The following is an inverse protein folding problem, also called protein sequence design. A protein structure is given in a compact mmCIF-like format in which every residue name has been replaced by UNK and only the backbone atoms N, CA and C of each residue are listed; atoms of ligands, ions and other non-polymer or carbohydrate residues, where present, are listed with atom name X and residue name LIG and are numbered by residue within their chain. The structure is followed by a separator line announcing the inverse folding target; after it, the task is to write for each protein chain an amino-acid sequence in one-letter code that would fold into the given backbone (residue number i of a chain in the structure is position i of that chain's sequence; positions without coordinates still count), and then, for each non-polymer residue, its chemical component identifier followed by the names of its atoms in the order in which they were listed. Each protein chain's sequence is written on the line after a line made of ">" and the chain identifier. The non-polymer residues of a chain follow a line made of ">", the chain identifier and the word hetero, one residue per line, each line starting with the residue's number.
data_IF_929326708534
#
_entry.id   IF_929326708534
#
_cell.length_a   1.000
_cell.length_b   1.000
_cell.length_c   1.000
_cell.angle_alpha   90.00
_cell.angle_beta   90.00
_cell.angle_gamma   90.00
#
_symmetry.space_group_name_H-M   'P 1'
#
loop_
_entity.id
_entity.type
_entity.pdbx_description
1 polymer ?
#
# COMPACT_ATOMS: atom_id res chain seq x y z
N UNK A 1 -35.17 3.03 -29.79
CA UNK A 1 -34.78 3.96 -28.79
C UNK A 1 -33.09 3.07 -28.83
N UNK A 2 -32.19 2.99 -29.41
CA UNK A 2 -30.80 2.88 -28.85
C UNK A 2 -30.22 3.71 -28.39
N UNK A 3 -29.76 2.78 -26.57
CA UNK A 3 -28.84 3.62 -25.93
C UNK A 3 -27.68 3.63 -26.91
N UNK A 4 -27.01 5.32 -26.29
CA UNK A 4 -25.44 5.62 -27.18
C UNK A 4 -24.42 4.19 -26.22
N UNK A 5 -24.34 3.89 -26.87
CA UNK A 5 -22.87 3.45 -26.69
C UNK A 5 -21.57 4.01 -26.05
N UNK A 6 -21.07 3.72 -25.24
CA UNK A 6 -19.94 5.12 -24.72
C UNK A 6 -18.56 4.94 -25.35
N UNK A 7 -18.08 5.73 -26.42
CA UNK A 7 -17.09 6.02 -27.09
C UNK A 7 -16.10 5.84 -26.51
N UNK A 8 -15.32 5.13 -26.09
CA UNK A 8 -14.39 4.82 -25.17
C UNK A 8 -12.77 5.41 -25.99
N UNK A 9 -12.00 5.79 -25.79
CA UNK A 9 -10.72 6.26 -26.04
C UNK A 9 -10.03 4.71 -26.25
N UNK A 10 -9.35 4.56 -27.47
CA UNK A 10 -8.72 3.38 -27.93
C UNK A 10 -7.78 2.52 -26.33
N UNK A 11 -7.36 3.97 -25.46
CA UNK A 11 -6.36 3.40 -24.55
C UNK A 11 -7.11 2.70 -23.10
N UNK A 12 -8.31 3.19 -23.28
CA UNK A 12 -9.63 2.44 -22.25
C UNK A 12 -9.78 0.90 -23.09
N UNK A 13 -9.82 0.63 -24.06
CA UNK A 13 -10.36 -0.58 -24.49
C UNK A 13 -9.39 -1.56 -24.23
N UNK A 14 -7.79 -0.92 -24.77
CA UNK A 14 -6.74 -1.71 -24.96
C UNK A 14 -6.20 -2.35 -23.77
N UNK A 15 -6.28 -1.65 -22.13
CA UNK A 15 -6.02 -1.98 -20.88
C UNK A 15 -7.02 -2.58 -20.51
N UNK A 16 -8.77 -2.79 -20.70
CA UNK A 16 -9.73 -4.15 -20.52
C UNK A 16 -9.71 -5.42 -21.01
N UNK A 17 -9.04 -5.10 -22.40
CA UNK A 17 -8.55 -6.35 -23.05
C UNK A 17 -7.29 -7.12 -22.47
N UNK A 18 -6.72 -6.35 -21.60
CA UNK A 18 -5.99 -7.05 -21.39
C UNK A 18 -6.08 -7.51 -20.27
N UNK A 19 -6.59 -7.14 -18.93
CA UNK A 19 -7.43 -7.25 -18.00
C UNK A 19 -7.73 -8.78 -18.10
N UNK A 20 -8.86 -8.65 -18.97
CA UNK A 20 -9.43 -9.88 -19.31
C UNK A 20 -9.07 -10.99 -19.46
N UNK A 21 -8.16 -10.54 -20.40
CA UNK A 21 -6.97 -11.41 -20.91
C UNK A 21 -6.25 -12.56 -19.59
N UNK A 22 -5.41 -11.34 -18.76
CA UNK A 22 -4.64 -12.19 -17.69
C UNK A 22 -5.63 -12.73 -16.40
N UNK A 23 -6.90 -12.48 -16.53
CA UNK A 23 -8.03 -12.85 -15.56
C UNK A 23 -8.63 -14.01 -16.27
N UNK A 24 -8.35 -14.42 -17.24
CA UNK A 24 -9.09 -16.23 -18.17
C UNK A 24 -10.63 -15.91 -18.46
N UNK A 25 -11.18 -14.59 -18.58
CA UNK A 25 -12.43 -14.63 -18.39
C UNK A 25 -12.89 -13.41 -19.53
N UNK A 26 -14.00 -13.40 -20.24
CA UNK A 26 -14.14 -12.90 -21.31
C UNK A 26 -14.65 -11.21 -20.93
N UNK A 27 -14.34 -10.00 -21.79
CA UNK A 27 -14.16 -8.73 -22.05
C UNK A 27 -15.72 -8.30 -21.60
N UNK A 28 -16.70 -9.24 -22.08
CA UNK A 28 -18.28 -9.09 -22.02
C UNK A 28 -18.32 -9.28 -20.21
N UNK A 29 -17.95 -10.68 -19.86
CA UNK A 29 -17.87 -10.56 -18.50
C UNK A 29 -17.45 -9.50 -17.39
N UNK A 30 -16.17 -9.18 -17.85
CA UNK A 30 -15.65 -7.66 -17.10
C UNK A 30 -16.75 -6.93 -16.76
N UNK A 31 -17.38 -6.38 -18.39
CA UNK A 31 -18.67 -5.13 -18.57
C UNK A 31 -19.59 -5.12 -17.98
N UNK A 32 -19.94 -6.35 -16.70
CA UNK A 32 -21.17 -6.86 -16.21
C UNK A 32 -20.87 -6.64 -14.60
N UNK A 33 -19.81 -6.86 -14.51
CA UNK A 33 -19.17 -6.75 -12.83
C UNK A 33 -18.40 -5.38 -12.70
N UNK A 34 -18.36 -4.30 -13.83
CA UNK A 34 -17.33 -3.15 -13.85
C UNK A 34 -17.42 -2.29 -14.96
N UNK A 35 -17.99 -1.00 -14.24
CA UNK A 35 -18.36 -0.07 -15.73
C UNK A 35 -17.50 0.48 -16.22
N UNK A 36 -16.12 0.35 -15.60
CA UNK A 36 -15.15 0.99 -16.27
C UNK A 36 -13.44 0.37 -15.60
N UNK A 37 -12.62 0.98 -15.68
CA UNK A 37 -11.18 0.87 -15.32
C UNK A 37 -10.55 1.01 -13.86
N UNK A 38 -11.19 2.45 -13.61
CA UNK A 38 -11.40 2.63 -12.42
C UNK A 38 -12.06 1.92 -11.34
N UNK A 39 -13.59 1.73 -11.16
CA UNK A 39 -14.15 0.92 -10.65
C UNK A 39 -13.35 -0.45 -10.56
N UNK A 40 -12.41 -1.27 -11.38
CA UNK A 40 -11.86 -2.28 -11.12
C UNK A 40 -10.72 -2.12 -10.11
N UNK A 41 -10.11 -0.75 -10.31
CA UNK A 41 -8.98 -0.16 -9.29
C UNK A 41 -9.73 -0.03 -7.94
N UNK A 42 -10.91 0.45 -7.87
CA UNK A 42 -11.61 0.59 -6.37
C UNK A 42 -11.81 -0.51 -6.21
N UNK A 43 -12.27 -1.88 -6.48
CA UNK A 43 -12.76 -2.88 -5.97
C UNK A 43 -11.46 -4.04 -5.30
N UNK A 44 -10.58 -3.93 -6.00
CA UNK A 44 -9.15 -4.15 -6.06
C UNK A 44 -8.94 -3.14 -4.64
N UNK A 45 -8.64 -1.97 -4.62
CA UNK A 45 -7.81 -1.22 -3.47
C UNK A 45 -8.96 -1.67 -1.93
N UNK A 46 -10.49 -1.61 -2.65
CA UNK A 46 -11.16 -2.36 -1.23
C UNK A 46 -10.47 -4.07 -1.13
N UNK A 47 -10.13 -4.72 -1.70
CA UNK A 47 -9.66 -5.94 -1.13
C UNK A 47 -8.36 -5.96 -0.54
N UNK A 48 -7.46 -5.02 -0.75
CA UNK A 48 -5.89 -4.55 -0.95
C UNK A 48 -6.48 -4.40 0.89
N UNK A 49 -7.18 -3.33 0.80
CA UNK A 49 -7.43 -2.77 2.78
C UNK A 49 -7.28 -3.49 3.21
N UNK A 50 -8.37 -4.76 3.25
CA UNK A 50 -8.76 -5.55 3.87
C UNK A 50 -7.58 -7.09 4.32
N UNK A 51 -7.27 -7.26 3.25
CA UNK A 51 -5.86 -8.00 3.24
C UNK A 51 -4.68 -7.30 3.97
N UNK A 52 -4.43 -5.81 3.91
CA UNK A 52 -3.18 -5.77 4.50
C UNK A 52 -3.76 -5.19 5.92
N UNK A 53 -5.03 -4.78 6.17
CA UNK A 53 -5.49 -4.67 7.71
C UNK A 53 -5.26 -5.93 8.68
N UNK A 54 -5.52 -7.80 7.48
CA UNK A 54 -5.10 -9.01 8.10
C UNK A 54 -3.74 -9.79 8.01
N UNK A 55 -2.99 -8.86 7.84
CA UNK A 55 -1.72 -8.89 7.51
C UNK A 55 -0.76 -8.41 8.74
N UNK A 56 -0.90 -7.00 8.81
CA UNK A 56 -0.82 -5.90 10.10
C UNK A 56 -1.08 -6.34 11.71
N UNK A 57 -2.16 -6.91 11.25
CA UNK A 57 -2.75 -7.65 12.89
C UNK A 57 -2.33 -8.87 12.79
N UNK A 58 -2.05 -9.89 12.29
CA UNK A 58 -1.53 -10.89 12.36
C UNK A 58 -0.09 -10.54 12.71
N UNK A 59 0.76 -9.40 11.85
CA UNK A 59 1.88 -8.97 12.67
C UNK A 59 2.36 -8.75 13.80
N UNK A 60 1.29 -8.09 14.57
CA UNK A 60 1.06 -7.49 15.46
C UNK A 60 0.71 -8.15 16.58
N UNK A 61 0.09 -9.58 16.31
CA UNK A 61 -0.73 -10.02 17.38
C UNK A 61 0.15 -10.76 18.52
N UNK A 62 -0.45 -10.49 19.85
CA UNK A 62 0.54 -11.18 20.47
C UNK A 62 1.00 -10.57 21.65
N UNK A 63 1.72 -9.64 20.71
CA UNK A 63 2.26 -8.40 22.33
C UNK A 63 2.05 -7.00 21.89
N UNK A 64 1.50 -6.34 23.13
CA UNK A 64 1.20 -4.98 22.86
C UNK A 64 2.14 -3.90 22.39
N UNK A 65 2.10 -3.36 21.05
CA UNK A 65 3.23 -2.52 20.70
C UNK A 65 4.00 -1.69 21.66
N UNK A 66 3.25 -1.48 22.43
CA UNK A 66 4.38 -0.21 23.69
C UNK A 66 5.15 -0.90 24.62
N UNK A 67 5.10 -2.14 24.35
CA UNK A 67 6.19 -3.33 25.16
C UNK A 67 7.52 -3.17 24.30
N UNK A 68 7.52 -3.06 22.78
CA UNK A 68 8.03 -3.52 21.68
C UNK A 68 8.76 -2.48 21.62
N UNK A 69 9.98 -2.73 21.21
CA UNK A 69 11.24 -1.38 20.75
C UNK A 69 11.07 -1.10 19.33
N UNK A 70 11.80 0.09 18.88
CA UNK A 70 11.15 0.37 17.89
C UNK A 70 12.08 -0.30 16.35
N UNK A 71 13.40 -1.17 16.46
CA UNK A 71 13.70 -1.75 15.65
C UNK A 71 12.66 -3.10 15.45
N UNK A 72 12.21 -3.61 16.57
CA UNK A 72 11.57 -4.76 16.47
C UNK A 72 9.74 -4.43 15.90
N UNK A 73 9.21 -3.06 16.01
CA UNK A 73 8.05 -2.89 15.47
C UNK A 73 8.90 -2.15 13.82
N UNK A 74 9.54 -2.42 13.65
CA UNK A 74 9.96 -1.91 12.54
C UNK A 74 9.94 -3.93 11.38
N UNK A 75 10.96 -3.86 12.05
CA UNK A 75 10.95 -5.47 11.55
C UNK A 75 10.03 -5.89 10.94
N UNK A 76 8.91 -6.58 12.28
CA UNK A 76 7.69 -6.91 12.65
C UNK A 76 6.67 -6.73 10.78
N UNK A 77 7.28 -4.98 10.90
CA UNK A 77 6.20 -4.08 9.76
C UNK A 77 6.48 -4.68 8.76
N UNK A 78 7.52 -4.34 8.54
CA UNK A 78 8.20 -4.03 7.21
C UNK A 78 8.11 -5.35 6.03
N UNK A 79 8.46 -6.65 6.49
CA UNK A 79 8.18 -7.66 6.04
C UNK A 79 7.32 -8.33 5.46
N UNK A 80 5.49 -8.78 6.67
CA UNK A 80 4.90 -8.73 5.46
C UNK A 80 4.34 -7.77 4.63
N UNK A 81 4.68 -6.56 4.58
CA UNK A 81 4.07 -5.63 3.36
C UNK A 81 5.33 -6.01 2.02
N UNK A 82 6.51 -6.07 2.40
CA UNK A 82 7.51 -6.66 1.16
C UNK A 82 6.51 -7.80 0.72
N UNK A 83 6.96 -8.96 1.71
CA UNK A 83 6.01 -10.52 1.25
C UNK A 83 4.53 -10.02 0.29
N UNK A 84 3.86 -9.11 1.05
CA UNK A 84 2.47 -9.05 0.29
C UNK A 84 2.31 -8.35 -1.15
N UNK A 85 3.63 -7.20 -1.65
CA UNK A 85 3.66 -5.95 -2.71
C UNK A 85 4.43 -7.30 -3.19
N UNK A 86 5.33 -8.37 -3.68
CA UNK A 86 5.95 -9.84 -3.85
C UNK A 86 4.37 -10.87 -4.79
N UNK A 87 3.78 -11.20 -3.77
CA UNK A 87 2.72 -11.53 -3.80
C UNK A 87 1.36 -11.02 -4.98
N UNK A 88 1.27 -9.71 -4.94
CA UNK A 88 0.70 -9.34 -5.06
C UNK A 88 1.13 -7.48 -6.17
N UNK A 89 1.72 -7.82 -7.21
CA UNK A 89 2.25 -7.15 -8.14
C UNK A 89 1.29 -5.51 -8.58
N UNK A 90 -0.06 -5.85 -8.98
CA UNK A 90 -0.92 -4.81 -9.14
C UNK A 90 -0.70 -3.89 -7.75
N UNK A 91 -0.75 -4.39 -6.90
CA UNK A 91 -0.95 -3.61 -5.34
C UNK A 91 0.54 -1.95 -5.51
N UNK A 92 1.22 -2.59 -6.48
CA UNK A 92 2.22 -1.35 -6.69
C UNK A 92 1.28 -0.26 -7.16
N UNK A 93 0.80 -0.26 -7.98
CA UNK A 93 0.04 0.51 -8.95
C UNK A 93 -1.08 1.06 -8.13
N UNK A 94 -1.48 0.59 -7.18
CA UNK A 94 -2.37 1.54 -6.09
C UNK A 94 -1.53 2.25 -4.74
N UNK A 95 -0.29 1.74 -4.55
CA UNK A 95 0.40 1.53 -3.15
C UNK A 95 0.99 2.72 -3.22
N UNK A 96 2.24 2.92 -4.51
CA UNK A 96 3.15 3.85 -4.93
C UNK A 96 2.83 5.09 -5.87
N UNK A 97 2.45 6.49 -5.56
CA UNK A 97 2.74 7.09 -6.86
C UNK A 97 2.20 8.50 -6.26
N UNK A 98 2.84 9.70 -6.47
CA UNK A 98 2.27 11.64 -5.83
C UNK A 98 2.04 11.50 -7.59
N UNK A 99 2.28 10.70 -8.27
CA UNK A 99 2.59 10.83 -9.87
C UNK A 99 0.88 10.19 -10.61
N UNK A 100 0.50 9.82 -9.48
CA UNK A 100 -0.57 8.72 -9.83
C UNK A 100 -1.73 9.46 -10.81
N UNK A 101 -2.64 8.84 -11.74
CA UNK A 101 -3.48 9.49 -12.21
C UNK A 101 -4.86 9.81 -11.65
N UNK A 102 -5.77 10.95 -11.64
CA UNK A 102 -6.37 11.20 -10.78
C UNK A 102 -7.63 10.06 -10.57
N UNK A 103 -7.88 9.26 -11.51
CA UNK A 103 -9.05 8.54 -10.90
C UNK A 103 -8.63 7.29 -10.39
N UNK A 104 -6.94 6.86 -10.63
CA UNK A 104 -6.49 6.05 -9.39
C UNK A 104 -6.06 5.89 -8.16
N UNK A 105 -5.84 8.00 -8.16
CA UNK A 105 -5.12 8.37 -7.05
C UNK A 105 -6.59 8.42 -5.84
N UNK A 106 -8.18 8.65 -6.41
CA UNK A 106 -8.90 8.89 -5.77
C UNK A 106 -9.27 7.19 -5.11
N UNK A 107 -9.25 6.16 -6.21
CA UNK A 107 -9.09 4.82 -5.58
C UNK A 107 -8.36 4.32 -4.24
N UNK A 108 -7.21 4.61 -4.41
CA UNK A 108 -6.21 4.65 -3.17
C UNK A 108 -6.16 5.56 -2.12
N UNK A 109 -7.13 6.31 -2.20
CA UNK A 109 -7.19 7.56 -0.76
C UNK A 109 -7.97 6.41 0.77
N UNK A 110 -8.73 5.34 0.73
CA UNK A 110 -8.90 4.45 1.40
C UNK A 110 -7.72 4.09 1.82
N UNK A 111 -6.76 2.94 0.87
CA UNK A 111 -5.87 2.67 1.61
C UNK A 111 -5.00 3.18 2.71
N UNK A 112 -4.35 4.52 1.54
CA UNK A 112 -3.90 5.33 2.39
C UNK A 112 -4.42 6.25 3.63
N UNK A 113 -5.70 6.33 3.78
CA UNK A 113 -6.13 6.57 5.15
C UNK A 113 -6.17 5.17 5.97
N UNK A 114 -6.40 4.09 5.59
CA UNK A 114 -6.09 3.08 6.46
C UNK A 114 -4.69 2.90 6.93
N UNK A 115 -3.72 3.02 5.78
CA UNK A 115 -2.31 2.50 6.25
C UNK A 115 -2.00 3.95 7.45
N UNK A 116 -2.48 5.39 7.30
CA UNK A 116 -1.97 6.56 8.51
C UNK A 116 -2.42 6.06 9.53
N UNK A 117 -3.95 5.87 9.60
CA UNK A 117 -4.65 5.53 10.80
C UNK A 117 -4.01 4.37 11.64
N UNK A 118 -3.08 3.50 11.16
CA UNK A 118 -2.53 2.27 11.34
C UNK A 118 -1.11 2.92 12.27
N UNK A 119 -0.65 3.72 11.17
CA UNK A 119 0.87 3.51 11.24
C UNK A 119 0.97 5.21 12.59
N UNK A 120 -0.02 6.07 12.88
CA UNK A 120 -0.66 6.99 13.50
C UNK A 120 -0.77 6.31 15.17
N UNK A 121 -1.53 4.74 15.24
CA UNK A 121 -1.62 4.21 16.11
C UNK A 121 -0.76 3.30 16.89
N UNK A 122 0.40 3.00 15.95
CA UNK A 122 1.77 2.25 16.57
C UNK A 122 2.82 3.27 17.12
N UNK A 123 2.42 4.74 16.32
CA UNK A 123 3.14 6.01 16.93
C UNK A 123 2.81 6.35 18.06
N UNK A 124 1.43 6.65 18.60
CA UNK A 124 0.64 6.79 19.50
C UNK A 124 0.81 6.16 20.90
N UNK A 125 1.45 5.01 20.61
CA UNK A 125 1.37 3.95 21.91
C UNK A 125 3.04 4.07 21.84
N UNK A 126 3.65 4.03 21.16
CA UNK A 126 5.58 4.13 21.08
C UNK A 126 5.36 5.30 21.89
N UNK A 127 5.13 6.87 21.34
CA UNK A 127 5.39 8.21 21.63
C UNK A 127 4.19 9.00 22.62
N UNK A 128 3.72 8.61 23.63
CA UNK A 128 2.38 9.00 23.65
C UNK A 128 2.31 10.81 23.98
N UNK A 129 3.73 11.35 24.42
CA UNK A 129 3.83 12.72 24.19
C UNK A 129 3.69 13.62 23.18
N UNK A 130 3.70 12.81 22.31
CA UNK A 130 3.76 13.49 20.56
C UNK A 130 2.15 14.45 20.74
N UNK A 131 2.02 15.36 20.29
CA UNK A 131 0.62 16.01 19.57
C UNK A 131 0.44 15.29 18.30
N UNK A 132 -1.32 15.11 18.42
CA UNK A 132 -2.21 14.70 17.04
C UNK A 132 -1.16 15.66 15.50
N UNK A 133 -0.91 16.53 15.91
CA UNK A 133 -0.10 16.89 14.32
C UNK A 133 1.67 16.21 14.42
N UNK A 134 2.46 16.01 14.90
CA UNK A 134 3.10 15.75 15.28
C UNK A 134 3.18 14.10 14.71
N UNK A 135 2.20 13.44 15.47
CA UNK A 135 2.53 12.02 14.99
C UNK A 135 1.70 12.02 13.55
N UNK A 136 0.81 12.84 13.08
CA UNK A 136 0.24 12.81 11.29
C UNK A 136 1.71 12.82 10.92
N UNK A 137 2.28 13.79 11.29
CA UNK A 137 3.90 13.94 10.38
C UNK A 137 4.38 13.11 10.45
N UNK A 138 4.76 12.50 11.87
CA UNK A 138 5.55 11.55 11.56
C UNK A 138 5.51 10.42 10.78
N UNK A 139 3.76 10.00 10.93
CA UNK A 139 2.98 8.77 10.31
C UNK A 139 3.83 8.87 8.65
N UNK A 140 2.92 10.10 7.92
CA UNK A 140 3.46 10.26 6.58
C UNK A 140 5.03 10.26 6.30
N UNK A 141 5.74 11.19 7.17
CA UNK A 141 6.86 10.40 6.31
C UNK A 141 7.38 9.34 6.10
N UNK A 142 7.55 8.58 7.94
CA UNK A 142 7.76 7.19 7.78
C UNK A 142 6.97 6.59 6.96
N UNK A 143 5.72 6.42 5.63
CA UNK A 143 5.01 6.12 4.87
C UNK A 143 5.51 6.34 3.72
N UNK A 144 6.33 7.59 3.74
CA UNK A 144 6.72 8.21 2.25
C UNK A 144 8.17 7.79 2.22
N UNK A 145 9.11 7.51 3.30
CA UNK A 145 10.23 6.36 3.36
C UNK A 145 9.60 5.45 2.64
N UNK A 146 8.52 4.45 2.92
CA UNK A 146 8.96 3.40 2.86
C UNK A 146 8.26 2.97 1.59
N UNK A 147 7.42 3.84 0.81
CA UNK A 147 6.91 3.88 -0.41
C UNK A 147 7.88 4.53 -1.51
N UNK A 148 8.96 5.53 -0.94
CA UNK A 148 10.49 5.93 -1.88
C UNK A 148 10.94 4.30 -1.95
N UNK A 149 11.60 3.52 -1.19
CA UNK A 149 12.13 2.57 -1.28
C UNK A 149 12.06 1.24 -1.28
N UNK A 150 10.62 0.83 -1.43
CA UNK A 150 10.06 -0.59 -1.65
C UNK A 150 10.34 -0.67 -3.16
N UNK A 151 10.08 0.74 -4.47
CA UNK A 151 10.61 -0.16 -5.92
C UNK A 151 11.63 -0.46 -5.85
N UNK A 152 12.31 0.16 -5.29
CA UNK A 152 14.10 -0.05 -5.09
C UNK A 152 14.41 -1.47 -4.67
N UNK A 153 13.98 -2.18 -3.43
CA UNK A 153 14.02 -3.60 -2.74
C UNK A 153 13.25 -4.21 -3.53
N UNK A 154 12.16 -3.59 -4.60
CA UNK A 154 11.74 -4.81 -5.60
C UNK A 154 12.34 -5.23 -6.44
N UNK A 155 13.03 -4.56 -6.74
CA UNK A 155 13.50 -4.15 -8.37
C UNK A 155 15.34 -4.81 -8.11
N UNK A 156 15.57 -5.21 -6.86
CA UNK A 156 16.81 -5.53 -6.64
C UNK A 156 17.06 -6.69 -7.12
N UNK A 157 18.29 -7.27 -7.11
CA UNK A 157 18.69 -8.77 -7.87
C UNK A 157 18.59 -9.48 -6.28
N UNK A 158 17.65 -10.64 -6.61
CA UNK A 158 17.86 -11.61 -5.09
C UNK A 158 18.85 -11.83 -4.13
N UNK A 159 20.03 -11.66 -4.71
CA UNK A 159 21.50 -11.24 -4.02
C UNK A 159 21.54 -10.05 -2.84
N UNK A 160 21.18 -9.04 -3.57
CA UNK A 160 21.12 -7.56 -3.10
C UNK A 160 19.87 -7.35 -2.84
N UNK A 161 18.78 -7.25 -2.78
CA UNK A 161 17.65 -7.47 -1.72
C UNK A 161 17.43 -7.51 -0.45
N UNK A 162 18.11 -8.59 -0.02
CA UNK A 162 18.27 -8.21 1.62
C UNK A 162 18.72 -6.69 1.76
N UNK A 163 20.21 -6.87 1.60
CA UNK A 163 20.59 -5.42 1.58
C UNK A 163 20.08 -3.95 1.43
N UNK A 164 19.04 -4.14 0.65
CA UNK A 164 18.36 -2.96 0.28
C UNK A 164 17.28 -2.91 1.54
N UNK A 165 16.42 -3.93 1.63
CA UNK A 165 15.62 -4.47 2.61
C UNK A 165 16.56 -3.81 4.21
N UNK A 166 17.43 -4.14 4.74
CA UNK A 166 18.23 -3.85 5.90
C UNK A 166 18.22 -2.39 5.79
N UNK A 167 18.84 -1.80 4.68
CA UNK A 167 18.80 0.23 4.89
C UNK A 167 17.63 0.57 4.81
N UNK A 168 16.36 -0.36 4.47
CA UNK A 168 15.24 0.55 4.50
C UNK A 168 14.62 0.42 6.12
N UNK A 169 14.84 -1.09 6.44
CA UNK A 169 14.83 -1.35 8.00
C UNK A 169 15.50 0.29 8.90
N UNK A 170 16.90 0.45 8.69
CA UNK A 170 17.61 1.05 8.90
C UNK A 170 17.50 2.91 8.81
N UNK A 171 16.81 2.81 7.66
CA UNK A 171 16.29 4.61 7.72
C UNK A 171 15.13 4.60 8.50
N UNK A 172 14.18 3.86 8.90
CA UNK A 172 12.91 4.06 9.07
C UNK A 172 13.42 3.52 10.99
N UNK A 173 13.80 3.14 11.14
CA UNK A 173 14.59 2.70 12.58
C UNK A 173 14.53 3.92 13.40
N UNK A 174 16.41 4.67 12.47
CA UNK A 174 16.43 6.14 12.72
C UNK A 174 15.58 7.03 12.98
N UNK A 175 14.95 7.44 11.78
CA UNK A 175 13.87 8.43 11.69
C UNK A 175 12.88 7.95 13.09
N UNK A 176 12.40 6.55 13.26
CA UNK A 176 11.22 6.75 14.64
C UNK A 176 12.21 6.83 16.24
N UNK A 177 13.46 6.34 15.92
CA UNK A 177 13.94 6.33 17.40
C UNK A 177 14.27 7.42 17.83
N UNK A 178 14.08 8.98 16.65
CA UNK A 178 14.29 10.19 17.37
C UNK A 178 12.91 10.57 18.00
N UNK A 179 12.26 9.75 18.25
CA UNK A 179 10.78 10.07 18.60
C UNK A 179 10.71 9.62 20.25
N UNK A 180 12.00 8.88 20.43
CA UNK A 180 12.11 8.67 21.96
C UNK A 180 12.81 9.54 22.84
N UNK A 181 12.57 9.70 23.64
CA UNK A 181 13.92 10.91 24.74
C UNK A 181 14.81 10.01 24.96
#
# INVERSE_FOLDING_TARGET
>A
MGLPVPKWSASACRARIAIAAEAGVSPGSLYQFFANKEAIAAALAGRFVTQMREAHEAALLGTPVSTLDWPEVVDRTVEPILAFNVANPGFKALFARPDMPPGLAAAAEPIQAALLGRVESVIAAKAPGLTAQERTRTARVAIQIFQAMLPMALAAAPDERPAVIAELKKVLYRYLSALSP
#
